data_IF_836932191745
#
_entry.id   IF_836932191745
#
_cell.length_a   1.000
_cell.length_b   1.000
_cell.length_c   1.000
_cell.angle_alpha   90.00
_cell.angle_beta   90.00
_cell.angle_gamma   90.00
#
_symmetry.space_group_name_H-M   'P 1'
#
loop_
_entity.id
_entity.type
_entity.pdbx_description
1 polymer ?
#
# COMPACT_ATOMS: atom_id res chain seq x y z
N UNK A 1 -9.91 -12.85 -4.13
CA UNK A 1 -9.55 -12.80 -3.14
C UNK A 1 -10.55 -12.01 -2.07
N UNK A 2 -10.17 -12.03 -0.89
CA UNK A 2 -10.21 -11.79 0.70
C UNK A 2 -10.42 -10.06 0.35
N UNK A 3 -9.15 -9.74 -0.05
CA UNK A 3 -9.41 -8.08 -0.25
C UNK A 3 -9.87 -7.35 -0.90
N UNK A 4 -10.03 -5.99 -0.84
CA UNK A 4 -10.47 -4.91 -1.75
C UNK A 4 -9.21 -4.55 -2.01
N UNK A 5 -9.55 -3.90 -3.76
CA UNK A 5 -8.37 -3.42 -3.99
C UNK A 5 -7.49 -2.14 -3.63
N UNK A 6 -6.73 -1.88 -3.28
CA UNK A 6 -6.45 -0.92 -2.37
C UNK A 6 -6.14 0.83 -2.96
N UNK A 7 -6.95 0.48 -4.62
CA UNK A 7 -7.28 2.11 -5.08
C UNK A 7 -7.70 1.67 -6.08
N UNK A 8 -8.06 2.60 -7.08
CA UNK A 8 -9.32 2.75 -8.65
C UNK A 8 -8.33 1.85 -9.44
N UNK A 9 -7.47 1.98 -9.79
CA UNK A 9 -6.33 1.89 -10.84
C UNK A 9 -5.58 0.26 -10.60
N UNK A 10 -6.48 -0.18 -11.85
CA UNK A 10 -5.46 -1.85 -11.51
C UNK A 10 -4.33 -1.72 -12.44
N UNK A 11 -3.47 -0.92 -12.40
CA UNK A 11 -2.43 -0.81 -13.63
C UNK A 11 -0.87 -1.19 -12.65
N UNK A 12 -0.99 -2.25 -12.77
CA UNK A 12 0.75 -2.60 -12.22
C UNK A 12 1.76 -1.80 -12.90
N UNK A 13 2.72 -1.21 -12.35
CA UNK A 13 3.90 -0.66 -12.79
C UNK A 13 5.01 -1.43 -12.41
N UNK A 14 5.01 -2.13 -11.28
CA UNK A 14 6.02 -2.72 -10.60
C UNK A 14 5.50 -4.26 -9.97
N UNK A 15 6.00 -5.35 -10.30
CA UNK A 15 5.06 -6.58 -9.88
C UNK A 15 6.05 -7.45 -8.65
N UNK A 16 5.27 -8.07 -7.96
CA UNK A 16 5.61 -8.66 -6.47
C UNK A 16 6.93 -9.69 -7.20
N UNK A 17 7.77 -9.59 -6.44
CA UNK A 17 9.20 -10.45 -7.13
C UNK A 17 9.98 -9.53 -8.10
N UNK A 18 9.82 -8.54 -8.90
CA UNK A 18 10.02 -7.72 -9.68
C UNK A 18 12.00 -7.41 -9.27
N UNK A 19 12.78 -8.18 -10.05
CA UNK A 19 14.21 -7.36 -9.78
C UNK A 19 14.84 -6.50 -10.56
N UNK A 20 14.00 -5.92 -11.21
CA UNK A 20 14.84 -4.91 -12.42
C UNK A 20 14.80 -3.84 -11.72
N UNK A 21 16.17 -2.82 -11.68
CA UNK A 21 16.71 -1.77 -11.21
C UNK A 21 16.66 -2.17 -9.18
N UNK A 22 16.82 -3.07 -9.21
CA UNK A 22 16.49 -3.58 -7.30
C UNK A 22 17.65 -4.65 -7.14
N UNK A 23 18.43 -3.92 -5.94
CA UNK A 23 19.05 -5.14 -5.05
C UNK A 23 18.84 -6.05 -4.71
N UNK A 24 17.23 -6.53 -4.45
CA UNK A 24 16.68 -7.40 -3.85
C UNK A 24 15.10 -7.35 -4.72
N UNK A 25 14.68 -8.47 -4.71
CA UNK A 25 13.32 -8.93 -5.19
C UNK A 25 12.32 -7.55 -4.67
N UNK A 26 11.54 -7.29 -5.57
CA UNK A 26 10.23 -6.72 -4.62
C UNK A 26 9.27 -6.95 -3.88
N UNK A 27 9.10 -6.06 -2.61
CA UNK A 27 8.71 -7.08 -1.78
C UNK A 27 6.86 -6.98 -1.78
N UNK A 28 6.74 -6.05 -2.61
CA UNK A 28 5.25 -5.39 -2.58
C UNK A 28 4.52 -5.72 -4.39
N UNK A 29 3.82 -5.07 -4.34
CA UNK A 29 3.24 -4.23 -5.61
C UNK A 29 3.13 -2.92 -5.83
N UNK A 30 3.88 -2.28 -7.26
CA UNK A 30 3.47 -0.31 -7.41
C UNK A 30 1.75 -0.92 -8.37
N UNK A 31 1.37 0.05 -7.79
CA UNK A 31 0.44 0.52 -8.35
C UNK A 31 0.16 2.06 -9.11
N UNK A 32 0.00 1.99 -10.41
CA UNK A 32 0.31 3.51 -10.89
C UNK A 32 -1.06 3.73 -10.66
N UNK A 33 -1.41 5.47 -10.80
CA UNK A 33 -2.36 6.43 -10.78
C UNK A 33 -3.27 6.38 -11.98
N UNK A 34 -5.07 6.30 -11.98
CA UNK A 34 -5.48 6.54 -12.65
C UNK A 34 -4.95 7.23 -13.98
N UNK A 35 -4.70 8.49 -13.39
CA UNK A 35 -3.81 9.75 -14.67
C UNK A 35 -2.45 9.33 -14.19
N UNK A 36 -1.47 8.88 -15.27
CA UNK A 36 -0.35 8.77 -15.19
C UNK A 36 0.47 9.89 -14.80
N UNK A 37 1.22 10.07 -13.42
CA UNK A 37 1.58 11.04 -13.09
C UNK A 37 1.00 12.29 -12.43
N UNK A 38 -0.54 11.92 -11.85
CA UNK A 38 -1.85 12.43 -11.69
C UNK A 38 -1.52 11.92 -9.51
N UNK A 39 -0.90 12.53 -8.59
CA UNK A 39 -1.64 12.06 -7.57
C UNK A 39 -2.84 12.69 -6.97
N UNK A 40 -3.55 12.22 -5.90
CA UNK A 40 -4.34 12.31 -5.24
C UNK A 40 -5.78 11.57 -5.45
N UNK A 41 -5.37 10.58 -6.28
CA UNK A 41 -6.12 8.37 -5.91
C UNK A 41 -6.16 8.57 -4.45
N UNK A 42 -7.97 8.01 -4.33
CA UNK A 42 -8.19 7.42 -2.99
C UNK A 42 -6.80 6.24 -2.88
N UNK A 43 -6.61 5.79 -1.48
CA UNK A 43 -6.09 4.76 -1.45
C UNK A 43 -7.34 4.03 -0.38
N UNK A 44 -7.36 2.82 -0.11
CA UNK A 44 -8.46 2.26 0.29
C UNK A 44 -7.68 0.76 1.35
N UNK A 45 -8.43 1.04 2.98
CA UNK A 45 -7.88 -0.35 3.28
C UNK A 45 -8.39 -1.33 2.90
N UNK A 46 -7.68 -2.54 2.65
CA UNK A 46 -7.66 -3.89 2.10
C UNK A 46 -8.54 -4.69 2.39
N UNK A 47 -8.58 -4.66 3.87
CA UNK A 47 -9.67 -5.10 4.96
C UNK A 47 -9.66 -4.32 6.12
N UNK A 48 -10.52 -4.97 7.31
CA UNK A 48 -10.64 -4.43 8.13
C UNK A 48 -9.55 -4.79 9.19
N UNK A 49 -9.02 -3.95 9.98
CA UNK A 49 -8.42 -3.99 10.88
C UNK A 49 -7.63 -2.35 11.95
N UNK A 50 -6.48 -2.70 12.17
CA UNK A 50 -6.56 -1.59 13.69
C UNK A 50 -5.08 -0.69 12.38
N UNK A 51 -5.05 0.33 12.45
CA UNK A 51 -4.03 1.86 11.71
C UNK A 51 -2.57 0.97 13.24
N UNK A 52 -1.64 0.70 12.97
CA UNK A 52 -0.40 0.74 13.93
C UNK A 52 0.69 1.91 13.47
N UNK A 53 0.59 1.95 12.40
CA UNK A 53 1.92 2.88 11.88
C UNK A 53 0.93 3.84 10.92
N UNK A 54 1.00 4.82 11.07
CA UNK A 54 0.46 6.63 10.10
C UNK A 54 1.52 7.40 10.41
N UNK A 55 3.00 7.49 9.77
CA UNK A 55 3.45 8.37 9.56
C UNK A 55 4.74 8.68 8.40
N UNK A 56 5.43 9.55 8.70
CA UNK A 56 6.13 9.74 7.42
C UNK A 56 7.73 9.26 7.71
N UNK A 57 8.24 8.34 6.84
CA UNK A 57 10.04 8.37 6.75
C UNK A 57 10.56 8.61 5.52
N UNK A 58 11.33 9.03 5.60
CA UNK A 58 12.80 9.32 3.94
C UNK A 58 12.44 8.29 3.16
N UNK A 59 12.65 6.75 3.53
CA UNK A 59 12.10 6.05 2.50
C UNK A 59 10.85 5.59 2.06
N UNK A 60 9.79 5.35 3.28
CA UNK A 60 8.68 5.00 2.75
C UNK A 60 7.73 6.08 2.40
N UNK A 61 7.77 7.61 2.49
CA UNK A 61 7.09 8.79 2.48
C UNK A 61 6.12 8.59 3.66
N UNK A 62 5.09 9.51 3.28
CA UNK A 62 3.67 9.12 4.38
C UNK A 62 3.53 7.81 4.05
N UNK A 63 3.10 6.68 4.95
CA UNK A 63 2.86 5.30 5.21
C UNK A 63 2.09 5.16 5.86
N UNK A 64 1.33 4.67 5.57
CA UNK A 64 0.57 3.72 6.73
C UNK A 64 0.73 2.08 7.22
N UNK A 65 0.44 1.47 8.29
CA UNK A 65 0.50 -0.18 8.20
C UNK A 65 -1.06 -0.28 9.27
N UNK A 66 -1.59 -1.38 8.46
CA UNK A 66 -2.34 -1.61 9.01
C UNK A 66 -2.44 -3.47 9.89
N UNK A 67 -3.14 -3.67 11.16
CA UNK A 67 -3.02 -5.00 11.34
C UNK A 67 -4.16 -5.32 10.99
N UNK A 68 -4.20 -6.48 10.57
CA UNK A 68 -5.80 -7.00 10.13
C UNK A 68 -6.10 -8.52 11.60
N UNK A 69 -5.01 -8.88 12.14
CA UNK A 69 -4.93 -9.68 12.97
C UNK A 69 -4.70 -11.22 12.78
N UNK A 70 -3.98 -12.00 13.28
CA UNK A 70 -3.52 -13.07 12.79
C UNK A 70 -2.27 -13.14 12.56
N UNK A 71 -1.68 -11.83 12.70
CA UNK A 71 0.05 -11.73 12.03
C UNK A 71 -0.24 -11.08 10.67
N UNK A 72 -1.42 -10.80 10.22
CA UNK A 72 -1.49 -10.12 8.65
C UNK A 72 -1.63 -8.88 9.00
N UNK A 73 -0.51 -7.98 8.49
CA UNK A 73 -0.47 -6.92 7.87
C UNK A 73 -0.81 -6.59 6.38
N UNK A 74 -1.20 -4.89 6.23
CA UNK A 74 -0.62 -4.24 4.91
C UNK A 74 -0.29 -3.11 5.44
N UNK A 75 0.97 -2.57 3.96
CA UNK A 75 1.82 -1.27 4.02
C UNK A 75 1.18 -0.55 3.30
N UNK A 76 1.00 0.24 3.25
CA UNK A 76 0.09 1.54 1.97
C UNK A 76 1.73 2.72 2.09
N UNK A 77 2.53 2.97 0.72
CA UNK A 77 3.55 3.71 0.59
C UNK A 77 3.38 4.91 -0.11
N UNK A 78 4.56 5.75 0.18
CA UNK A 78 4.31 7.21 -0.82
C UNK A 78 2.94 7.68 -0.92
N UNK A 79 2.21 7.99 0.18
CA UNK A 79 1.15 8.91 -0.18
C UNK A 79 1.15 10.13 -0.15
N UNK A 80 0.81 10.91 -0.61
CA UNK A 80 0.23 12.23 -0.47
C UNK A 80 0.29 13.11 0.90
N UNK A 81 -1.19 12.20 1.07
CA UNK A 81 -1.63 12.66 2.53
C UNK A 81 -2.15 11.32 3.32
N UNK A 82 -2.22 11.42 4.54
CA UNK A 82 -2.96 10.36 5.24
C UNK A 82 -3.98 11.07 6.27
N UNK A 83 -4.81 10.37 5.88
CA UNK A 83 -6.39 10.77 6.63
C UNK A 83 -6.76 9.89 7.85
N UNK A 84 -6.04 9.26 8.18
CA UNK A 84 -6.45 8.62 9.20
C UNK A 84 -4.71 8.48 9.96
N UNK A 85 -4.81 8.05 11.23
CA UNK A 85 -3.79 7.99 12.16
C UNK A 85 -3.59 6.76 13.10
N UNK A 86 -2.70 6.26 13.71
CA UNK A 86 -2.74 5.34 14.12
C UNK A 86 -3.66 4.79 15.68
N UNK A 87 -4.26 3.91 15.56
CA UNK A 87 -5.07 3.94 16.50
C UNK A 87 -6.33 3.90 16.10
N UNK A 88 -6.33 4.12 15.17
CA UNK A 88 -7.98 4.24 14.17
C UNK A 88 -8.42 3.12 13.96
N UNK A 89 -9.62 2.43 14.25
CA UNK A 89 -10.23 1.68 13.37
C UNK A 89 -10.65 1.49 12.13
N UNK A 90 -10.31 0.33 11.03
CA UNK A 90 -10.99 1.09 9.67
C UNK A 90 -11.45 -0.52 9.12
N UNK A 91 -12.42 -0.27 8.47
CA UNK A 91 -13.24 -0.98 7.80
C UNK A 91 -12.72 -1.29 6.05
N UNK A 92 -13.05 -2.61 6.11
CA UNK A 92 -12.61 -2.94 4.75
C UNK A 92 -13.21 -1.92 2.91
N UNK A 93 -12.31 -1.26 2.79
CA UNK A 93 -12.76 -0.05 1.68
C UNK A 93 -12.75 1.15 2.00
N UNK A 94 -12.37 1.46 3.11
CA UNK A 94 -12.37 2.69 3.99
C UNK A 94 -11.00 3.74 3.00
N UNK A 95 -11.28 4.51 3.23
CA UNK A 95 -10.29 5.78 2.15
C UNK A 95 -9.69 6.27 3.56
N UNK A 96 -8.62 5.81 3.30
CA UNK A 96 -7.04 6.27 4.12
C UNK A 96 -5.99 6.95 4.40
N UNK A 97 -5.64 7.25 2.89
CA UNK A 97 -4.96 7.94 2.28
C UNK A 97 -5.38 8.50 1.04
N UNK A 98 -4.18 9.55 0.30
CA UNK A 98 -4.30 9.80 -0.91
C UNK A 98 -2.90 9.95 -1.56
N UNK A 99 -3.10 9.02 -2.82
CA UNK A 99 -1.99 8.45 -3.39
C UNK A 99 -1.01 9.62 -4.06
N UNK A 100 0.36 9.48 -3.74
CA UNK A 100 1.41 10.34 -4.20
C UNK A 100 2.74 9.65 -4.75
N UNK A 101 3.80 10.48 -4.38
CA UNK A 101 5.15 10.28 -4.79
C UNK A 101 6.04 11.16 -3.55
N UNK A 102 5.59 10.78 -2.41
CA UNK A 102 6.67 10.70 -1.58
C UNK A 102 7.35 9.86 -0.96
N UNK A 103 8.91 10.26 -0.43
CA UNK A 103 9.53 9.67 0.24
C UNK A 103 10.65 8.91 -1.33
N UNK A 104 11.06 7.52 -1.23
CA UNK A 104 11.96 7.02 -2.17
C UNK A 104 11.25 6.75 -3.47
N UNK A 105 10.64 7.70 -4.02
CA UNK A 105 9.67 7.56 -5.28
C UNK A 105 10.10 8.08 -6.26
N UNK A 106 10.22 7.42 -7.79
CA UNK A 106 10.14 8.17 -9.30
C UNK A 106 9.08 8.44 -9.31
N UNK A 107 7.81 8.50 -9.42
CA UNK A 107 6.60 8.94 -9.81
C UNK A 107 5.10 8.34 -8.85
N UNK A 108 4.48 9.03 -9.33
CA UNK A 108 3.12 8.83 -8.56
C UNK A 108 2.80 7.56 -8.88
N UNK A 109 2.42 6.59 -7.88
CA UNK A 109 1.59 5.54 -7.60
C UNK A 109 1.71 4.89 -5.83
N UNK A 110 1.23 3.48 -5.93
CA UNK A 110 1.29 3.08 -4.57
C UNK A 110 1.22 1.83 -4.48
N UNK A 111 3.11 2.31 -3.65
CA UNK A 111 3.17 0.61 -3.06
C UNK A 111 2.52 0.13 -1.89
N UNK A 112 2.27 -1.13 -2.11
CA UNK A 112 1.16 -2.05 -1.40
C UNK A 112 2.06 -3.16 -1.32
N UNK A 113 2.29 -3.62 0.22
CA UNK A 113 2.90 -5.10 0.77
C UNK A 113 2.12 -5.36 1.69
N UNK A 114 2.06 -7.42 1.51
CA UNK A 114 1.55 -7.84 2.50
C UNK A 114 2.69 -8.47 3.37
N UNK A 115 2.14 -8.51 4.79
CA UNK A 115 2.97 -9.28 5.34
C UNK A 115 2.77 -10.12 6.57
N UNK A 116 2.96 -11.49 6.57
CA UNK A 116 1.83 -12.14 7.35
C UNK A 116 3.26 -13.22 8.22
N UNK A 117 2.97 -13.04 9.46
CA UNK A 117 3.80 -13.44 10.75
C UNK A 117 5.29 -13.33 10.41
N UNK A 118 5.29 -12.02 9.88
CA UNK A 118 7.03 -10.93 10.16
C UNK A 118 7.69 -11.41 8.60
N UNK A 119 6.51 -12.02 7.41
CA UNK A 119 7.39 -12.32 6.25
C UNK A 119 6.60 -11.41 5.24
N UNK A 120 7.40 -10.88 4.42
CA UNK A 120 6.75 -10.71 3.10
C UNK A 120 6.41 -11.58 2.43
N UNK A 121 4.97 -11.62 1.88
CA UNK A 121 4.07 -12.74 0.78
C UNK A 121 3.55 -11.96 -0.28
N UNK A 122 3.46 -12.75 -0.64
CA UNK A 122 2.65 -12.19 -1.99
C UNK A 122 1.59 -11.64 -2.09
N UNK A 123 1.28 -10.41 -2.33
CA UNK A 123 0.06 -10.04 -2.22
C UNK A 123 -1.37 -10.54 -3.51
N UNK A 124 -0.75 -11.08 -4.34
CA UNK A 124 -1.76 -12.07 -4.82
C UNK A 124 -2.58 -13.00 -4.37
N UNK A 125 -2.13 -13.58 -3.25
CA UNK A 125 -3.02 -14.44 -1.94
C UNK A 125 -3.74 -14.12 -1.76
N UNK A 126 -3.83 -12.46 -1.61
CA UNK A 126 -5.34 -12.16 -1.34
C UNK A 126 -6.09 -11.18 -1.77
N UNK A 127 -4.87 -10.58 -3.07
CA UNK A 127 -6.35 -9.39 -3.88
C UNK A 127 -6.41 -10.45 -5.51
N UNK A 128 -7.06 -9.76 -6.00
CA UNK A 128 -7.72 -10.31 -7.60
C UNK A 128 -8.16 -9.09 -8.40
N UNK A 129 -7.45 -8.59 -9.79
CA UNK A 129 -8.34 -7.47 -10.09
C UNK A 129 -9.37 -7.57 -10.26
#
# INVERSE_FOLDING_TARGET
GKFKWPTESTRITSPYGDTEGRSSPHKGIDIGALNRGVAGDAIYAAYDGDVVIATFSSSAGNYIMINHGGGLYTRYLHASKLLVSAGTHVTKGQKIALMGTTGDSDGVHLHFDVRYNGSYVSPWNYLSK
#
